data_IF_042273582390
#
_entry.id   IF_042273582390
#
_cell.length_a   1.000
_cell.length_b   1.000
_cell.length_c   1.000
_cell.angle_alpha   90.00
_cell.angle_beta   90.00
_cell.angle_gamma   90.00
#
_symmetry.space_group_name_H-M   'P 1'
#
loop_
_entity.id
_entity.type
_entity.pdbx_description
1 polymer ?
#
# COMPACT_ATOMS: atom_id res chain seq x y z
N UNK A 1 18.08 -8.84 -0.33
CA UNK A 1 19.03 -9.51 0.00
C UNK A 1 18.77 -10.53 1.70
N UNK A 2 18.83 -9.40 2.32
CA UNK A 2 19.29 -9.74 3.67
C UNK A 2 17.95 -10.81 4.38
N UNK A 3 16.93 -10.44 3.73
CA UNK A 3 15.50 -10.78 3.91
C UNK A 3 15.41 -12.04 3.64
N UNK A 4 16.02 -12.75 2.41
CA UNK A 4 16.27 -13.80 2.03
C UNK A 4 17.08 -15.12 2.56
N UNK A 5 18.44 -14.30 2.82
CA UNK A 5 19.49 -15.01 3.36
C UNK A 5 18.73 -15.62 4.69
N UNK A 6 18.02 -14.45 5.38
CA UNK A 6 17.08 -14.91 7.02
C UNK A 6 16.19 -15.88 6.38
N UNK A 7 15.63 -15.51 5.63
CA UNK A 7 14.36 -16.52 5.10
C UNK A 7 14.99 -18.20 4.63
N UNK A 8 15.57 -18.23 3.89
CA UNK A 8 16.75 -19.48 3.73
C UNK A 8 17.27 -20.35 5.25
N UNK A 9 17.05 -19.70 5.92
CA UNK A 9 17.73 -20.13 7.24
C UNK A 9 17.00 -21.12 7.61
N UNK A 10 15.84 -20.61 7.89
CA UNK A 10 14.36 -21.31 8.03
C UNK A 10 13.79 -21.81 7.22
N UNK A 11 13.70 -21.71 5.90
CA UNK A 11 13.37 -23.09 5.33
C UNK A 11 14.28 -22.80 3.56
N UNK A 12 15.11 -24.21 4.06
CA UNK A 12 16.00 -24.15 2.24
C UNK A 12 15.52 -24.56 1.00
N UNK A 13 13.87 -24.24 0.84
CA UNK A 13 13.43 -24.69 -0.57
C UNK A 13 12.55 -22.95 -0.52
N UNK A 14 12.48 -22.14 0.30
CA UNK A 14 12.15 -21.13 0.02
C UNK A 14 12.59 -20.24 -1.75
N UNK A 15 12.13 -20.38 -2.72
CA UNK A 15 13.01 -19.47 -3.61
C UNK A 15 12.33 -18.24 -3.90
N UNK A 16 13.33 -17.17 -4.50
CA UNK A 16 12.79 -15.96 -4.48
C UNK A 16 11.52 -15.76 -5.23
N UNK A 17 10.70 -16.53 -5.76
CA UNK A 17 9.22 -16.81 -6.10
C UNK A 17 7.88 -16.83 -5.31
N UNK A 18 8.84 -17.47 -4.29
CA UNK A 18 7.63 -18.18 -3.60
C UNK A 18 7.27 -17.54 -2.55
N UNK A 19 8.51 -16.42 -1.92
CA UNK A 19 8.34 -15.43 -0.85
C UNK A 19 7.72 -13.96 -1.85
N UNK A 20 7.98 -13.69 -2.79
CA UNK A 20 7.29 -12.48 -3.48
C UNK A 20 5.96 -13.00 -3.21
N UNK A 21 5.50 -14.24 -3.80
CA UNK A 21 4.10 -14.61 -4.30
C UNK A 21 3.23 -14.33 -2.70
N UNK A 22 3.86 -15.04 -2.00
CA UNK A 22 3.33 -14.76 -0.49
C UNK A 22 3.15 -13.59 0.05
N UNK A 23 4.39 -12.27 -0.62
CA UNK A 23 4.33 -10.84 -0.44
C UNK A 23 2.84 -10.37 -0.85
N UNK A 24 2.96 -10.89 -2.06
CA UNK A 24 1.88 -10.53 -3.06
C UNK A 24 0.39 -10.17 -2.98
N UNK A 25 -0.14 -10.91 -2.13
CA UNK A 25 -1.47 -10.67 -1.67
C UNK A 25 -1.65 -9.61 -0.56
N UNK A 26 -0.70 -9.82 0.46
CA UNK A 26 -0.29 -8.29 1.72
C UNK A 26 -0.38 -7.27 0.34
N UNK A 27 0.68 -7.30 0.04
CA UNK A 27 0.74 -5.91 -0.60
C UNK A 27 -0.59 -5.44 -1.28
N UNK A 28 -0.95 -6.08 -2.28
CA UNK A 28 -2.44 -6.20 -2.98
C UNK A 28 -3.09 -5.12 -1.89
N UNK A 29 -3.56 -6.07 -1.24
CA UNK A 29 -4.69 -5.49 0.34
C UNK A 29 -3.54 -4.01 1.21
N UNK A 30 -2.53 -4.28 0.98
CA UNK A 30 -1.89 -2.30 1.93
C UNK A 30 -2.50 -1.79 0.51
N UNK A 31 -2.38 -1.90 -0.66
CA UNK A 31 -2.69 -0.92 -1.41
C UNK A 31 -3.79 -0.75 -1.78
N UNK A 32 -5.06 -1.82 -1.97
CA UNK A 32 -6.40 -0.90 -1.77
C UNK A 32 -6.89 -0.67 -0.68
N UNK A 33 -6.30 -1.19 0.72
CA UNK A 33 -7.11 -0.38 1.63
C UNK A 33 -6.33 1.36 1.79
N UNK A 34 -5.11 1.15 1.04
CA UNK A 34 -4.61 2.51 1.43
C UNK A 34 -4.98 3.83 0.38
N UNK A 35 -5.63 3.05 -1.05
CA UNK A 35 -6.51 4.15 -2.09
C UNK A 35 -7.99 4.31 -1.12
N UNK A 36 -8.51 3.15 -0.73
CA UNK A 36 -9.99 3.48 0.41
C UNK A 36 -9.43 4.69 1.71
N UNK A 37 -8.48 4.21 2.11
CA UNK A 37 -8.13 5.33 3.50
C UNK A 37 -7.98 6.64 2.64
N UNK A 38 -7.71 7.15 1.06
CA UNK A 38 -6.91 8.02 1.15
C UNK A 38 -8.80 8.68 0.59
N UNK A 39 -9.38 7.83 -0.40
CA UNK A 39 -10.44 8.34 -0.66
C UNK A 39 -11.54 8.68 0.19
N UNK A 40 -11.72 7.51 1.55
CA UNK A 40 -12.38 8.26 3.20
C UNK A 40 -12.09 9.50 3.67
N UNK A 41 -10.84 9.64 3.59
CA UNK A 41 -10.10 10.76 4.07
C UNK A 41 -9.88 12.04 3.22
N UNK A 42 -9.82 12.08 2.33
CA UNK A 42 -10.01 13.29 1.16
C UNK A 42 -11.54 13.47 0.95
N UNK A 43 -12.48 12.80 0.48
CA UNK A 43 -14.15 13.03 0.15
C UNK A 43 -14.78 12.86 1.06
N UNK A 44 -14.66 11.43 2.06
CA UNK A 44 -15.71 11.64 3.44
C UNK A 44 -15.20 13.01 4.79
N UNK A 45 -14.08 12.99 4.83
CA UNK A 45 -13.53 14.18 5.86
C UNK A 45 -13.48 15.76 5.56
N UNK A 46 -13.52 15.45 3.73
CA UNK A 46 -13.39 17.07 3.34
C UNK A 46 -11.92 17.54 3.44
N UNK A 47 -10.96 17.08 4.27
CA UNK A 47 -9.54 17.53 4.79
C UNK A 47 -8.91 18.03 3.21
N UNK A 48 -8.34 19.19 3.11
CA UNK A 48 -7.54 19.26 1.64
C UNK A 48 -6.32 17.94 1.73
N UNK A 49 -6.37 17.72 0.66
CA UNK A 49 -4.63 16.43 0.58
C UNK A 49 -3.72 17.14 0.58
N UNK A 50 -3.53 18.69 1.07
CA UNK A 50 -2.20 19.54 1.27
C UNK A 50 -3.34 21.00 1.63
N UNK A 51 -2.38 21.34 2.75
CA UNK A 51 -2.45 23.06 2.99
C UNK A 51 -2.63 23.51 1.59
N UNK A 52 -3.76 24.26 1.30
CA UNK A 52 -3.81 25.32 0.04
C UNK A 52 -4.33 24.58 -0.98
N UNK A 53 -5.07 23.57 -0.86
CA UNK A 53 -5.40 22.93 -2.39
C UNK A 53 -7.36 22.66 -1.89
N UNK A 54 -8.03 23.34 -2.52
CA UNK A 54 -9.70 23.06 -2.36
C UNK A 54 -9.84 22.54 -3.29
N UNK A 55 -10.86 20.80 -2.72
CA UNK A 55 -11.11 19.78 -3.80
C UNK A 55 -12.25 20.20 -3.95
N UNK A 56 -12.93 20.98 -4.03
CA UNK A 56 -14.29 21.92 -4.80
C UNK A 56 -13.29 22.91 -5.74
N UNK A 57 -13.32 22.98 -6.69
CA UNK A 57 -13.01 23.93 -7.76
C UNK A 57 -14.55 24.23 -8.08
N UNK A 58 -14.58 25.36 -7.30
CA UNK A 58 -16.18 26.26 -7.45
C UNK A 58 -15.87 26.80 -8.94
N UNK A 59 -16.45 26.00 -9.71
CA UNK A 59 -16.71 26.15 -11.48
C UNK A 59 -17.91 27.95 -11.46
N UNK A 60 -17.41 28.74 -11.23
CA UNK A 60 -17.62 29.72 -11.84
C UNK A 60 -17.64 29.57 -13.57
#
# INVERSE_FOLDING_TARGET
GLILAFANKYNKNLGIGTIISMMLPYSIFFLIGWIILFYLMVFGLGIPVGPGEEIYYMME
#
